data_IF_325927124104
#
_entry.id   IF_325927124104
#
_cell.length_a   1.000
_cell.length_b   1.000
_cell.length_c   1.000
_cell.angle_alpha   90.00
_cell.angle_beta   90.00
_cell.angle_gamma   90.00
#
_symmetry.space_group_name_H-M   'P 1'
#
loop_
_entity.id
_entity.type
_entity.pdbx_description
1 polymer ?
#
# COMPACT_ATOMS: atom_id res chain seq x y z
N UNK A 1 61.45 -3.71 -36.47
CA UNK A 1 61.13 -2.28 -37.71
C UNK A 1 60.91 -0.88 -36.83
N UNK A 2 60.78 0.19 -37.02
CA UNK A 2 60.58 1.45 -36.80
C UNK A 2 60.36 2.49 -37.80
N UNK A 3 59.06 3.28 -37.57
CA UNK A 3 58.97 4.79 -38.27
C UNK A 3 57.42 4.52 -39.02
N UNK A 4 56.95 5.70 -37.69
CA UNK A 4 57.09 7.11 -37.88
C UNK A 4 57.00 7.33 -39.03
N UNK A 5 56.17 8.49 -39.92
CA UNK A 5 56.48 10.06 -38.84
C UNK A 5 54.54 10.80 -39.85
N UNK A 6 54.50 11.76 -39.21
CA UNK A 6 53.19 12.96 -39.11
C UNK A 6 53.03 13.45 -40.14
N UNK A 7 51.73 14.15 -40.07
CA UNK A 7 51.04 14.90 -41.47
C UNK A 7 51.07 16.29 -41.71
N UNK A 8 49.78 16.60 -42.45
CA UNK A 8 50.01 18.20 -42.74
C UNK A 8 47.97 18.88 -42.31
N UNK A 9 48.02 19.94 -42.60
CA UNK A 9 46.86 20.32 -41.29
C UNK A 9 46.09 21.38 -42.06
N UNK A 10 44.97 21.69 -41.54
CA UNK A 10 43.67 22.65 -41.50
C UNK A 10 43.34 23.41 -42.48
N UNK A 11 42.04 23.47 -43.02
CA UNK A 11 41.11 24.60 -43.58
C UNK A 11 39.90 24.58 -43.18
N UNK A 12 39.35 25.72 -42.70
CA UNK A 12 38.05 25.86 -42.41
C UNK A 12 37.31 26.76 -43.34
N UNK A 13 36.12 26.87 -43.30
CA UNK A 13 35.17 27.96 -44.28
C UNK A 13 33.33 27.77 -43.71
N UNK A 14 32.23 28.42 -43.89
CA UNK A 14 31.38 28.79 -43.42
C UNK A 14 30.16 28.16 -44.19
N UNK A 15 28.73 28.32 -44.06
CA UNK A 15 27.51 27.51 -44.40
C UNK A 15 27.23 28.63 -45.10
N UNK A 16 26.59 28.47 -46.43
CA UNK A 16 24.96 29.78 -46.99
C UNK A 16 23.90 29.22 -46.60
N UNK A 17 23.54 30.96 -46.78
CA UNK A 17 22.10 30.95 -46.04
C UNK A 17 21.58 31.78 -47.74
N UNK A 18 20.12 31.31 -48.05
CA UNK A 18 19.27 31.74 -48.55
C UNK A 18 17.28 31.60 -48.52
N UNK A 19 17.19 32.59 -47.89
CA UNK A 19 15.92 33.68 -48.04
C UNK A 19 15.50 33.56 -49.16
N UNK A 20 14.26 33.76 -50.13
CA UNK A 20 12.84 34.24 -49.27
C UNK A 20 11.92 33.85 -50.45
N UNK A 21 10.49 34.61 -50.56
CA UNK A 21 9.77 35.27 -49.55
C UNK A 21 8.13 35.08 -50.14
N UNK A 22 7.47 35.34 -49.36
CA UNK A 22 5.70 35.82 -50.14
C UNK A 22 4.70 34.89 -50.83
N UNK A 23 3.25 35.47 -50.70
CA UNK A 23 2.45 35.93 -49.99
C UNK A 23 0.82 35.42 -49.81
N UNK A 24 0.24 35.78 -49.11
CA UNK A 24 -1.33 36.27 -49.26
C UNK A 24 -2.14 34.88 -48.87
N UNK A 25 -3.07 35.00 -49.18
CA UNK A 25 -4.08 36.04 -48.13
C UNK A 25 -5.78 35.66 -47.14
N UNK A 26 -6.23 36.28 -46.24
CA UNK A 26 -7.79 36.53 -45.55
C UNK A 26 -8.53 35.48 -45.04
N UNK A 27 -9.20 36.18 -44.15
CA UNK A 27 -10.30 35.44 -43.03
C UNK A 27 -11.93 35.13 -43.23
N UNK A 28 -12.50 34.81 -42.58
CA UNK A 28 -12.29 34.82 -40.83
C UNK A 28 -13.25 33.74 -40.58
N UNK A 29 -12.96 34.02 -38.63
CA UNK A 29 -13.99 33.69 -37.21
C UNK A 29 -14.75 32.21 -37.47
N UNK A 30 -14.60 31.53 -36.98
CA UNK A 30 -15.78 31.68 -35.55
C UNK A 30 -14.77 30.45 -33.95
N UNK A 31 -15.18 31.04 -33.18
CA UNK A 31 -14.56 30.63 -32.07
C UNK A 31 -14.68 28.69 -31.77
N UNK A 32 -13.12 28.30 -31.45
CA UNK A 32 -12.81 27.23 -30.24
C UNK A 32 -11.70 26.98 -29.58
N UNK A 33 -11.18 27.63 -28.75
CA UNK A 33 -9.48 27.18 -28.18
C UNK A 33 -9.67 26.28 -27.54
N UNK A 34 -9.19 25.06 -27.89
CA UNK A 34 -8.60 23.63 -27.05
C UNK A 34 -7.29 23.19 -27.83
N UNK A 35 -6.56 23.56 -26.44
CA UNK A 35 -5.19 23.04 -26.95
C UNK A 35 -4.99 21.41 -27.29
N UNK A 36 -4.12 20.88 -27.72
CA UNK A 36 -3.86 19.37 -28.19
C UNK A 36 -4.02 18.70 -26.93
N UNK A 37 -4.74 17.72 -27.44
CA UNK A 37 -4.57 16.58 -25.85
C UNK A 37 -2.83 16.15 -25.58
N UNK A 38 -2.70 16.39 -25.16
CA UNK A 38 -1.28 15.71 -24.67
C UNK A 38 -1.40 14.26 -24.28
N UNK A 39 -0.84 13.67 -25.37
CA UNK A 39 -1.03 12.29 -24.63
C UNK A 39 -0.37 11.79 -23.36
N UNK A 40 -0.37 12.31 -22.41
CA UNK A 40 0.36 12.22 -21.01
C UNK A 40 0.21 10.37 -21.02
N UNK A 41 1.66 9.56 -20.82
CA UNK A 41 1.79 9.06 -20.52
C UNK A 41 2.50 8.25 -19.52
N UNK A 42 2.55 8.60 -18.26
CA UNK A 42 3.11 8.40 -16.74
C UNK A 42 4.18 6.95 -17.44
N UNK A 43 5.81 7.31 -17.86
CA UNK A 43 7.08 6.49 -17.61
C UNK A 43 7.37 6.45 -16.07
N UNK A 44 6.64 5.26 -15.98
CA UNK A 44 6.65 4.30 -14.78
C UNK A 44 6.75 4.60 -13.28
N UNK A 45 6.35 3.88 -12.35
CA UNK A 45 6.75 4.05 -10.74
C UNK A 45 8.27 4.49 -10.43
N UNK A 46 8.83 3.93 -10.90
CA UNK A 46 10.62 4.68 -10.15
C UNK A 46 10.28 5.77 -10.66
N UNK A 47 9.82 7.05 -11.49
CA UNK A 47 9.73 8.28 -11.67
C UNK A 47 8.82 9.39 -10.67
N UNK A 48 7.86 8.86 -10.42
CA UNK A 48 6.60 9.19 -9.42
C UNK A 48 7.56 8.63 -7.85
N UNK A 49 8.52 8.03 -7.43
CA UNK A 49 8.96 8.35 -6.69
C UNK A 49 10.10 8.94 -6.32
N UNK A 50 10.74 9.32 -7.61
CA UNK A 50 11.72 10.20 -7.40
C UNK A 50 11.20 11.55 -7.46
N UNK A 51 10.23 11.95 -8.21
CA UNK A 51 9.35 13.31 -8.13
C UNK A 51 8.61 13.43 -6.42
N UNK A 52 7.98 12.34 -5.70
CA UNK A 52 7.79 12.79 -4.50
C UNK A 52 8.72 12.95 -3.48
N UNK A 53 10.28 12.94 -4.03
CA UNK A 53 11.88 13.37 -3.39
C UNK A 53 12.30 15.13 -3.38
N UNK A 54 11.29 15.75 -4.26
CA UNK A 54 10.63 16.55 -3.64
C UNK A 54 9.57 17.79 -3.28
N UNK A 55 8.65 16.89 -2.96
CA UNK A 55 7.49 17.72 -1.60
C UNK A 55 8.01 17.51 -0.67
N UNK A 56 8.18 18.01 0.69
CA UNK A 56 8.35 17.85 2.07
C UNK A 56 8.26 16.15 2.15
N UNK A 57 9.76 15.68 2.76
CA UNK A 57 9.59 14.24 3.11
C UNK A 57 8.36 14.44 4.59
N UNK A 58 7.09 13.89 3.99
CA UNK A 58 6.46 12.84 5.67
C UNK A 58 7.51 12.22 6.30
N UNK A 59 7.19 13.18 7.53
CA UNK A 59 7.84 11.90 8.81
C UNK A 59 7.99 10.05 8.90
N UNK A 60 8.96 9.83 9.32
CA UNK A 60 9.80 8.74 9.02
C UNK A 60 9.84 7.62 7.82
N UNK A 61 8.99 8.45 7.21
CA UNK A 61 9.17 7.54 5.59
C UNK A 61 10.30 6.79 4.94
N UNK A 62 11.57 7.21 5.60
CA UNK A 62 12.99 6.90 4.87
C UNK A 62 12.72 5.31 5.03
N UNK A 63 13.24 5.30 6.42
CA UNK A 63 13.01 3.76 7.38
C UNK A 63 12.06 2.87 6.88
N UNK A 64 10.70 3.06 7.13
CA UNK A 64 9.82 2.57 6.97
C UNK A 64 9.27 2.19 5.41
N UNK A 65 9.48 3.00 4.12
CA UNK A 65 9.66 2.69 2.81
C UNK A 65 10.28 1.94 2.47
N UNK A 66 11.67 1.77 3.14
CA UNK A 66 12.55 0.54 2.60
C UNK A 66 12.10 -0.87 3.46
N UNK A 67 11.11 -0.66 4.25
CA UNK A 67 11.28 -1.87 4.61
C UNK A 67 9.62 -2.20 4.07
N UNK A 68 8.79 -1.41 3.63
CA UNK A 68 7.67 -1.69 2.79
C UNK A 68 7.94 -2.58 1.28
N UNK A 69 8.92 -1.62 0.84
CA UNK A 69 9.79 -1.94 -0.45
C UNK A 69 10.45 -3.62 -0.62
N UNK A 70 10.86 -4.14 0.53
CA UNK A 70 11.12 -4.88 1.07
C UNK A 70 10.58 -6.42 1.38
N UNK A 71 9.08 -5.80 1.63
CA UNK A 71 7.66 -6.74 1.42
C UNK A 71 7.93 -6.94 -0.32
N UNK A 72 7.92 -5.70 -0.89
CA UNK A 72 7.19 -6.06 -2.22
C UNK A 72 7.95 -6.23 -2.88
N UNK A 73 9.33 -6.53 -2.84
CA UNK A 73 10.08 -7.25 -3.60
C UNK A 73 10.05 -8.59 -3.03
N UNK A 74 9.99 -9.04 -2.00
CA UNK A 74 9.43 -10.66 -1.97
C UNK A 74 8.16 -11.21 -2.36
N UNK A 75 7.31 -10.01 -2.35
CA UNK A 75 6.01 -10.29 -3.58
C UNK A 75 6.86 -10.43 -4.86
N UNK A 76 7.28 -9.67 -5.59
CA UNK A 76 7.72 -10.13 -7.03
C UNK A 76 8.88 -11.27 -7.16
N UNK A 77 9.73 -11.46 -6.55
CA UNK A 77 10.77 -12.79 -6.68
C UNK A 77 10.01 -13.85 -6.57
N UNK A 78 8.65 -14.11 -5.40
CA UNK A 78 7.72 -15.35 -5.61
C UNK A 78 7.17 -15.41 -7.15
N UNK A 79 7.01 -14.25 -7.81
CA UNK A 79 6.13 -14.19 -8.94
C UNK A 79 7.41 -15.28 -9.94
N UNK A 80 8.08 -14.75 -10.10
CA UNK A 80 9.15 -15.18 -11.25
C UNK A 80 9.55 -16.43 -11.07
N UNK A 81 8.65 -17.37 -10.08
CA UNK A 81 9.12 -18.57 -10.60
C UNK A 81 8.25 -19.59 -10.88
N UNK A 82 7.27 -19.33 -11.54
CA UNK A 82 5.94 -19.82 -12.08
C UNK A 82 6.03 -19.72 -13.79
N UNK A 83 6.74 -20.29 -14.95
CA UNK A 83 6.32 -20.27 -16.07
C UNK A 83 5.78 -21.74 -16.00
N UNK A 84 4.55 -22.02 -17.07
CA UNK A 84 4.53 -22.90 -18.31
C UNK A 84 2.84 -22.65 -18.02
N UNK A 85 1.89 -23.28 -19.49
CA UNK A 85 1.08 -22.06 -19.74
C UNK A 85 -0.37 -22.86 -19.11
N UNK A 86 -1.56 -22.05 -19.92
CA UNK A 86 -2.59 -22.63 -20.37
C UNK A 86 -4.00 -21.57 -20.23
N UNK A 87 -4.76 -21.54 -21.06
CA UNK A 87 -6.25 -20.91 -21.15
C UNK A 87 -6.99 -21.45 -20.35
N UNK A 88 -6.60 -21.16 -18.91
CA UNK A 88 -7.39 -21.94 -17.76
C UNK A 88 -8.90 -22.04 -17.78
N UNK A 89 -9.27 -20.83 -18.30
CA UNK A 89 -11.04 -19.76 -18.21
C UNK A 89 -11.19 -19.37 -19.71
N UNK A 90 -12.13 -19.97 -20.41
CA UNK A 90 -12.63 -19.50 -21.80
C UNK A 90 -13.61 -17.94 -21.64
N UNK A 91 -14.23 -18.20 -20.28
CA UNK A 91 -15.21 -16.72 -20.41
C UNK A 91 -14.83 -16.02 -18.95
N UNK A 92 -15.24 -14.97 -18.75
CA UNK A 92 -15.64 -14.20 -17.29
C UNK A 92 -16.42 -14.64 -16.15
N UNK A 93 -17.50 -15.29 -16.51
CA UNK A 93 -18.52 -16.02 -16.11
C UNK A 93 -18.30 -17.25 -15.56
N UNK A 94 -17.20 -18.45 -15.98
CA UNK A 94 -16.44 -19.28 -15.95
C UNK A 94 -15.40 -18.99 -14.63
N UNK A 95 -15.04 -17.93 -15.04
CA UNK A 95 -14.22 -17.68 -13.57
C UNK A 95 -14.59 -17.13 -12.28
N UNK A 96 -15.57 -16.38 -12.43
CA UNK A 96 -16.83 -15.87 -11.48
C UNK A 96 -17.50 -16.86 -10.87
N UNK A 97 -17.80 -17.92 -11.80
CA UNK A 97 -18.98 -18.94 -10.61
C UNK A 97 -18.19 -20.26 -9.68
N UNK A 98 -16.89 -19.93 -9.97
CA UNK A 98 -15.94 -20.58 -9.01
C UNK A 98 -15.79 -20.51 -8.00
N UNK A 99 -16.82 -19.21 -7.22
CA UNK A 99 -16.69 -18.89 -5.68
C UNK A 99 -17.97 -19.75 -4.78
N UNK A 100 -18.81 -19.56 -6.10
CA UNK A 100 -19.99 -20.30 -5.73
C UNK A 100 -19.91 -21.53 -5.18
N UNK A 101 -18.84 -22.83 -5.62
CA UNK A 101 -18.15 -23.90 -5.26
C UNK A 101 -16.79 -23.74 -5.62
N UNK A 102 -16.00 -23.45 -4.66
CA UNK A 102 -14.90 -22.92 -4.29
C UNK A 102 -13.77 -24.23 -3.82
N UNK A 103 -13.31 -24.60 -4.68
CA UNK A 103 -11.98 -25.94 -4.78
C UNK A 103 -10.56 -25.25 -4.65
N UNK A 104 -10.00 -25.98 -3.82
CA UNK A 104 -8.41 -25.49 -3.72
C UNK A 104 -7.57 -25.14 -5.36
N UNK A 105 -8.08 -26.13 -6.31
CA UNK A 105 -7.55 -25.84 -7.70
C UNK A 105 -8.33 -25.01 -8.06
N UNK A 106 -9.20 -24.81 -8.11
CA UNK A 106 -10.10 -23.57 -8.92
C UNK A 106 -9.37 -22.53 -8.23
N UNK A 107 -8.87 -22.15 -6.95
CA UNK A 107 -8.39 -20.95 -6.55
C UNK A 107 -7.05 -20.80 -6.97
N UNK A 108 -6.08 -22.10 -7.05
CA UNK A 108 -4.50 -21.73 -7.61
C UNK A 108 -4.82 -21.65 -9.27
N UNK A 109 -5.65 -22.13 -9.69
CA UNK A 109 -5.41 -21.94 -11.35
C UNK A 109 -6.07 -20.04 -11.07
N UNK A 110 -6.58 -19.70 -10.78
CA UNK A 110 -7.23 -18.55 -11.03
C UNK A 110 -5.89 -17.64 -10.32
N UNK A 111 -5.21 -18.07 -9.19
CA UNK A 111 -4.08 -17.31 -8.83
C UNK A 111 -3.04 -17.43 -9.81
N UNK A 112 -2.75 -18.49 -10.25
CA UNK A 112 -2.13 -18.24 -11.44
C UNK A 112 -1.95 -17.57 -13.30
N UNK A 113 -3.56 -17.47 -13.13
CA UNK A 113 -4.11 -16.61 -14.47
C UNK A 113 -3.84 -15.30 -13.64
N UNK A 114 -4.31 -14.20 -12.80
CA UNK A 114 -3.81 -13.02 -12.36
C UNK A 114 -2.45 -12.81 -11.62
N UNK A 115 -1.59 -13.75 -11.29
CA UNK A 115 -0.20 -13.48 -11.63
C UNK A 115 0.26 -13.73 -12.89
N UNK A 116 0.21 -13.77 -13.99
CA UNK A 116 0.70 -13.95 -15.18
C UNK A 116 0.22 -11.94 -15.87
N UNK A 117 1.40 -11.76 -16.41
CA UNK A 117 2.25 -10.43 -16.82
C UNK A 117 1.47 -10.01 -18.22
N UNK A 118 1.22 -11.18 -18.94
CA UNK A 118 0.63 -11.42 -20.56
C UNK A 118 -1.06 -11.01 -20.27
N UNK A 119 -1.66 -11.70 -18.78
CA UNK A 119 -3.21 -11.71 -18.35
C UNK A 119 -3.47 -10.55 -17.82
N UNK A 120 -3.08 -9.36 -17.95
CA UNK A 120 -3.11 -8.43 -17.57
C UNK A 120 -4.45 -7.63 -17.69
N UNK A 121 -4.48 -7.71 -19.09
CA UNK A 121 -6.00 -7.08 -19.61
C UNK A 121 -6.95 -7.82 -19.06
N UNK A 122 -7.24 -9.06 -19.24
CA UNK A 122 -8.10 -10.16 -18.66
C UNK A 122 -8.39 -9.95 -17.21
N UNK A 123 -7.42 -9.70 -16.15
CA UNK A 123 -7.43 -9.11 -14.95
C UNK A 123 -8.35 -8.11 -14.96
N UNK A 124 -7.98 -7.00 -15.43
CA UNK A 124 -8.55 -5.79 -15.34
C UNK A 124 -10.21 -6.09 -15.89
N UNK A 125 -10.57 -6.57 -16.93
CA UNK A 125 -11.87 -6.88 -17.24
C UNK A 125 -12.60 -8.04 -16.39
N UNK A 126 -11.87 -8.70 -15.86
CA UNK A 126 -12.51 -10.19 -14.65
C UNK A 126 -12.37 -9.41 -13.73
N UNK A 127 -12.28 -8.26 -13.16
CA UNK A 127 -12.22 -6.90 -11.93
C UNK A 127 -13.93 -6.69 -12.36
N UNK A 128 -13.72 -6.23 -13.47
CA UNK A 128 -15.04 -5.51 -14.36
C UNK A 128 -16.30 -5.84 -14.31
N UNK A 129 -16.27 -7.08 -14.42
CA UNK A 129 -17.42 -8.15 -14.92
C UNK A 129 -17.71 -8.76 -13.67
N UNK A 130 -16.98 -8.28 -12.27
CA UNK A 130 -17.47 -8.57 -10.88
C UNK A 130 -16.73 -9.40 -10.63
N UNK A 131 -15.35 -10.14 -10.80
CA UNK A 131 -14.53 -10.72 -10.16
C UNK A 131 -13.57 -10.42 -9.25
N UNK A 132 -13.32 -9.24 -8.70
CA UNK A 132 -12.46 -8.33 -7.68
C UNK A 132 -14.55 -8.48 -6.65
N UNK A 133 -15.72 -8.23 -6.74
CA UNK A 133 -16.54 -8.49 -6.04
C UNK A 133 -16.61 -9.98 -5.40
N UNK A 134 -16.83 -10.60 -6.54
CA UNK A 134 -17.23 -12.34 -6.14
C UNK A 134 -15.98 -12.89 -5.36
N UNK A 135 -14.70 -12.52 -5.39
CA UNK A 135 -13.78 -12.82 -4.38
C UNK A 135 -14.08 -11.98 -3.15
N UNK A 136 -14.20 -10.83 -2.67
CA UNK A 136 -14.88 -10.09 -1.81
C UNK A 136 -15.91 -10.70 -0.79
N UNK A 137 -16.78 -10.64 -1.53
CA UNK A 137 -17.89 -11.61 -1.08
C UNK A 137 -17.60 -12.83 -0.55
N UNK A 138 -16.69 -13.53 -1.05
CA UNK A 138 -16.48 -15.08 -1.20
C UNK A 138 -15.74 -14.78 0.52
N UNK A 139 -14.68 -14.56 0.44
CA UNK A 139 -13.89 -13.72 1.81
C UNK A 139 -14.83 -13.56 2.88
N UNK A 140 -16.08 -12.98 2.90
CA UNK A 140 -16.83 -12.01 4.18
C UNK A 140 -17.28 -13.25 4.17
N UNK A 141 -18.23 -13.65 3.93
CA UNK A 141 -18.99 -14.64 3.89
C UNK A 141 -18.71 -16.04 4.57
N UNK A 142 -16.90 -16.67 4.32
CA UNK A 142 -16.52 -17.59 4.76
C UNK A 142 -16.23 -17.02 5.88
N UNK A 143 -15.48 -15.78 6.31
CA UNK A 143 -15.27 -15.58 7.56
C UNK A 143 -16.50 -15.14 8.34
N UNK A 144 -17.88 -15.26 7.96
CA UNK A 144 -18.29 -15.07 8.89
C UNK A 144 -19.51 -16.44 9.51
N UNK A 145 -18.45 -17.96 8.80
CA UNK A 145 -19.29 -19.33 9.45
C UNK A 145 -18.23 -19.52 10.43
N UNK A 146 -18.58 -20.90 10.81
CA UNK A 146 -17.99 -21.87 11.24
C UNK A 146 -16.63 -21.97 10.56
N UNK A 147 -15.23 -21.70 10.56
CA UNK A 147 -14.43 -21.90 9.67
C UNK A 147 -13.74 -23.62 9.72
N UNK A 148 -13.90 -24.33 8.82
CA UNK A 148 -13.27 -25.52 8.65
C UNK A 148 -11.62 -25.22 8.18
N UNK A 149 -11.00 -26.10 8.68
CA UNK A 149 -9.48 -25.97 7.70
C UNK A 149 -9.33 -25.70 6.10
N UNK A 150 -10.13 -26.23 5.48
CA UNK A 150 -10.51 -26.47 4.63
C UNK A 150 -10.61 -24.38 4.01
N UNK A 151 -11.71 -24.09 4.79
CA UNK A 151 -12.31 -22.69 4.60
C UNK A 151 -10.33 -21.58 4.80
N UNK A 152 -9.95 -22.32 5.48
CA UNK A 152 -8.75 -21.13 6.04
C UNK A 152 -7.89 -21.37 5.12
N UNK A 153 -7.54 -22.56 4.26
CA UNK A 153 -6.46 -22.91 3.35
C UNK A 153 -7.34 -21.95 2.05
N UNK A 154 -8.45 -21.51 1.49
CA UNK A 154 -9.57 -21.24 1.17
C UNK A 154 -9.38 -20.05 1.22
N UNK A 155 -9.60 -19.08 1.70
CA UNK A 155 -9.34 -17.61 2.27
C UNK A 155 -7.29 -16.86 1.92
N UNK A 156 -6.62 -18.11 2.57
CA UNK A 156 -5.41 -17.74 2.51
C UNK A 156 -4.95 -17.77 0.83
N UNK A 157 -5.70 -18.40 0.21
CA UNK A 157 -5.50 -18.14 -1.52
C UNK A 157 -6.11 -17.10 -2.29
N UNK A 158 -7.50 -16.97 -1.85
CA UNK A 158 -8.25 -15.89 -2.13
C UNK A 158 -7.12 -14.71 -2.21
N UNK A 159 -7.24 -14.52 -0.57
CA UNK A 159 -6.44 -13.24 -0.50
C UNK A 159 -4.77 -13.42 -1.48
N UNK A 160 -4.52 -14.08 -1.93
CA UNK A 160 -3.27 -14.10 -2.41
C UNK A 160 -3.71 -13.49 -4.39
N UNK A 161 -5.12 -13.96 -4.58
CA UNK A 161 -5.71 -13.59 -5.62
C UNK A 161 -5.68 -12.29 -5.41
N UNK A 162 -6.39 -11.74 -4.44
CA UNK A 162 -6.51 -10.15 -4.33
C UNK A 162 -4.99 -9.47 -4.56
N UNK A 163 -4.35 -10.05 -3.70
CA UNK A 163 -2.65 -9.65 -3.63
C UNK A 163 -2.25 -9.34 -5.15
N UNK A 164 -2.37 -10.45 -6.21
CA UNK A 164 -1.95 -10.47 -7.33
C UNK A 164 -2.72 -9.30 -7.93
N UNK A 165 -4.16 -9.07 -8.04
CA UNK A 165 -5.00 -7.97 -8.35
C UNK A 165 -4.46 -6.12 -7.79
N UNK A 166 -4.63 -6.46 -6.88
CA UNK A 166 -3.71 -5.09 -5.96
C UNK A 166 -2.35 -4.93 -6.57
N UNK A 167 -1.16 -5.86 -7.53
CA UNK A 167 -0.19 -5.35 -8.16
C UNK A 167 -0.61 -4.66 -9.65
N UNK A 168 -1.62 -4.16 -9.84
CA UNK A 168 -2.15 -3.92 -11.05
C UNK A 168 -2.60 -2.24 -10.22
N UNK A 169 -2.32 -1.08 -11.08
CA UNK A 169 -2.86 0.23 -10.45
C UNK A 169 -4.07 0.40 -10.88
N UNK A 170 -4.75 0.53 -11.86
CA UNK A 170 -6.07 0.85 -11.96
C UNK A 170 -7.11 -0.16 -10.99
N UNK A 171 -6.61 -1.23 -10.47
CA UNK A 171 -7.49 -2.12 -9.55
C UNK A 171 -7.04 -1.81 -8.70
N UNK A 172 -6.03 -1.19 -7.87
CA UNK A 172 -5.39 -0.85 -6.56
C UNK A 172 -6.19 0.67 -6.21
N UNK A 173 -6.33 1.62 -7.35
CA UNK A 173 -6.76 2.73 -7.08
C UNK A 173 -8.27 2.60 -7.39
N UNK A 174 -9.12 1.36 -7.63
CA UNK A 174 -10.40 1.01 -7.66
C UNK A 174 -10.54 0.25 -6.57
N UNK A 175 -9.81 -0.68 -5.90
CA UNK A 175 -10.15 -0.84 -4.54
C UNK A 175 -9.79 0.22 -3.42
N UNK A 176 -8.58 1.47 -3.35
CA UNK A 176 -8.67 2.43 -2.69
C UNK A 176 -9.49 3.41 -2.98
N UNK A 177 -10.56 3.40 -3.42
CA UNK A 177 -11.38 4.29 -3.91
C UNK A 177 -13.01 3.60 -3.21
N UNK A 178 -12.97 2.62 -3.10
CA UNK A 178 -13.77 1.89 -2.40
C UNK A 178 -13.86 1.32 -0.89
N UNK A 179 -14.60 1.89 -0.04
CA UNK A 179 -14.64 1.76 1.64
C UNK A 179 -15.46 -0.04 1.67
N UNK A 180 -16.46 0.14 1.08
CA UNK A 180 -17.02 -1.44 1.39
C UNK A 180 -16.02 -2.94 0.75
N UNK A 181 -14.79 -2.77 0.18
CA UNK A 181 -14.15 -3.59 -0.76
C UNK A 181 -12.95 -3.37 0.37
N UNK A 182 -12.78 -2.51 1.63
CA UNK A 182 -11.52 -2.61 2.09
C UNK A 182 -11.99 -3.00 3.67
N UNK A 183 -14.03 -2.98 3.66
CA UNK A 183 -14.47 -3.60 5.11
C UNK A 183 -14.68 -5.04 4.69
N UNK A 184 -14.51 -5.63 3.90
CA UNK A 184 -14.92 -6.84 3.11
C UNK A 184 -14.01 -7.43 3.39
N UNK A 185 -12.45 -6.74 3.63
CA UNK A 185 -10.80 -7.42 3.67
C UNK A 185 -10.90 -6.99 5.19
N UNK A 186 -11.06 -6.02 5.88
CA UNK A 186 -10.85 -5.66 7.70
C UNK A 186 -11.77 -7.26 7.90
N UNK A 187 -13.15 -7.47 7.47
CA UNK A 187 -13.68 -8.46 8.32
C UNK A 187 -13.28 -9.83 8.62
N UNK A 188 -12.34 -9.83 7.58
CA UNK A 188 -11.71 -11.46 7.63
C UNK A 188 -10.27 -11.34 8.91
N UNK A 189 -9.91 -10.20 9.41
CA UNK A 189 -9.39 -10.39 10.93
C UNK A 189 -9.48 -10.94 11.70
N UNK A 190 -11.51 -11.38 11.85
CA UNK A 190 -11.53 -12.45 12.96
C UNK A 190 -11.38 -13.50 12.85
N UNK A 191 -10.51 -13.87 11.61
CA UNK A 191 -10.20 -15.18 11.99
C UNK A 191 -9.17 -15.73 12.58
N UNK A 192 -8.81 -16.27 13.39
CA UNK A 192 -7.92 -16.68 14.64
C UNK A 192 -6.82 -17.32 13.75
N UNK A 193 -6.24 -16.93 12.87
CA UNK A 193 -5.19 -17.45 12.07
C UNK A 193 -4.55 -16.47 11.99
N UNK A 194 -2.92 -16.42 12.56
CA UNK A 194 -1.75 -15.51 12.52
C UNK A 194 -1.26 -15.14 10.99
N UNK A 195 -0.83 -16.10 10.08
CA UNK A 195 -0.85 -16.03 8.59
C UNK A 195 -1.64 -14.99 7.93
N UNK A 196 -3.15 -15.77 8.17
CA UNK A 196 -3.75 -14.70 7.62
C UNK A 196 -4.34 -13.35 8.23
N UNK A 197 -4.05 -13.18 8.99
CA UNK A 197 -4.32 -11.75 9.42
C UNK A 197 -2.94 -10.84 8.83
N UNK A 198 -1.85 -11.87 8.92
CA UNK A 198 -0.46 -10.83 8.13
C UNK A 198 -0.95 -10.62 7.25
N UNK A 199 -1.52 -11.65 6.06
CA UNK A 199 -2.13 -10.96 4.85
C UNK A 199 -2.91 -10.10 4.73
N UNK A 200 -4.01 -10.03 5.31
CA UNK A 200 -4.79 -8.54 5.30
C UNK A 200 -3.89 -7.34 5.88
N UNK A 201 -3.08 -7.47 7.15
CA UNK A 201 -2.23 -6.17 7.12
C UNK A 201 -1.40 -5.95 6.46
N UNK A 202 -0.72 -6.96 5.48
CA UNK A 202 0.56 -6.33 4.23
C UNK A 202 -0.49 -5.61 3.29
N UNK A 203 -2.31 -5.58 3.11
CA UNK A 203 -3.15 -5.06 1.86
C UNK A 203 -3.28 -4.08 2.84
N UNK A 204 -3.69 -3.77 3.60
CA UNK A 204 -4.04 -2.69 4.31
C UNK A 204 -2.74 -1.32 4.40
N UNK A 205 -1.89 -1.73 4.87
CA UNK A 205 -0.55 -1.28 4.22
C UNK A 205 -0.22 -0.83 3.48
N UNK A 206 -0.57 -1.67 2.27
CA UNK A 206 -0.46 -1.06 0.63
C UNK A 206 -1.43 -0.18 0.80
N UNK A 207 -2.33 -0.39 1.02
CA UNK A 207 -3.41 0.97 0.98
C UNK A 207 -3.33 2.04 1.84
N UNK A 208 -2.58 2.21 2.78
CA UNK A 208 -2.49 3.42 3.88
C UNK A 208 -1.33 4.04 2.84
N UNK A 209 0.13 3.45 2.14
CA UNK A 209 0.84 3.87 2.02
C UNK A 209 0.94 4.30 0.31
N UNK A 210 0.14 4.30 -0.63
CA UNK A 210 -0.06 4.32 -1.89
C UNK A 210 -1.32 4.84 -1.90
N UNK A 211 -2.17 4.94 -1.05
CA UNK A 211 -3.43 5.89 -1.86
C UNK A 211 -3.40 7.10 -1.03
N UNK A 212 -3.84 8.33 -0.99
CA UNK A 212 -3.92 9.59 -0.10
C UNK A 212 -4.77 9.37 0.58
N UNK A 213 -6.34 9.05 0.13
CA UNK A 213 -7.11 8.93 1.05
C UNK A 213 -7.36 7.51 1.72
N UNK A 214 -6.45 6.55 1.24
CA UNK A 214 -6.19 4.66 1.35
C UNK A 214 -6.32 4.51 3.23
N UNK A 215 -5.40 5.76 3.95
CA UNK A 215 -5.55 5.31 5.44
C UNK A 215 -6.75 6.19 5.95
N UNK A 216 -7.45 6.86 5.55
CA UNK A 216 -9.05 7.07 6.43
C UNK A 216 -9.30 5.86 5.95
N UNK A 217 -9.88 5.18 4.76
CA UNK A 217 -10.56 4.25 4.41
C UNK A 217 -10.27 2.89 5.32
N UNK A 218 -8.75 2.79 5.71
CA UNK A 218 -8.62 1.68 6.25
C UNK A 218 -8.61 1.97 7.49
N UNK A 219 -8.67 3.06 8.28
CA UNK A 219 -9.16 3.44 9.36
C UNK A 219 -10.46 3.30 9.88
N UNK A 220 -11.59 3.58 8.68
CA UNK A 220 -12.63 3.53 9.35
C UNK A 220 -13.17 2.15 9.34
N UNK A 221 -12.78 1.43 8.41
CA UNK A 221 -12.82 -0.13 8.19
C UNK A 221 -12.27 -0.89 9.54
N UNK A 222 -11.13 -0.42 10.12
CA UNK A 222 -10.78 -0.79 11.55
C UNK A 222 -11.79 -0.28 12.76
N UNK A 223 -12.14 1.21 12.74
CA UNK A 223 -13.42 1.30 13.53
C UNK A 223 -14.32 0.50 13.22
N UNK A 224 -15.19 0.17 12.48
CA UNK A 224 -16.23 -0.60 12.07
C UNK A 224 -15.67 -2.05 12.16
N UNK A 225 -14.74 -2.53 12.38
CA UNK A 225 -13.96 -4.02 12.17
C UNK A 225 -14.07 -4.49 14.05
N UNK A 226 -13.49 -3.22 15.02
CA UNK A 226 -13.66 -2.99 16.54
C UNK A 226 -15.22 -2.67 17.10
N UNK A 227 -16.28 -1.85 16.31
CA UNK A 227 -17.12 -2.30 16.63
C UNK A 227 -18.42 -3.37 16.51
N UNK A 228 -17.77 -4.11 15.66
CA UNK A 228 -18.71 -5.39 14.73
C UNK A 228 -18.47 -6.49 16.05
N UNK A 229 -17.11 -6.53 16.48
CA UNK A 229 -16.20 -7.88 16.94
C UNK A 229 -16.13 -7.32 18.73
N UNK A 230 -16.83 -6.17 19.00
CA UNK A 230 -16.68 -5.34 19.90
C UNK A 230 -14.94 -5.54 21.10
N UNK A 231 -14.02 -5.07 20.09
CA UNK A 231 -12.94 -4.87 20.38
C UNK A 231 -12.55 -3.87 20.96
N UNK A 232 -11.87 -3.71 22.37
CA UNK A 232 -11.60 -2.68 23.54
C UNK A 232 -11.19 -1.27 22.78
N UNK A 233 -10.23 -1.37 21.95
CA UNK A 233 -10.06 0.15 20.97
C UNK A 233 -9.34 -0.61 19.74
N UNK A 234 -9.79 0.25 18.38
CA UNK A 234 -9.16 -0.06 17.21
C UNK A 234 -7.97 -0.75 16.94
N UNK A 235 -7.26 -0.60 17.84
CA UNK A 235 -5.87 -1.12 17.30
C UNK A 235 -5.67 -2.14 18.20
N UNK A 236 -6.38 -3.03 18.72
CA UNK A 236 -6.52 -4.24 19.62
C UNK A 236 -6.41 -5.32 18.57
N UNK A 237 -6.65 -5.71 17.76
CA UNK A 237 -6.28 -6.69 16.33
C UNK A 237 -5.01 -6.97 16.00
N UNK A 238 -4.39 -5.77 16.06
CA UNK A 238 -3.51 -5.29 15.30
C UNK A 238 -2.02 -5.32 16.52
N UNK A 239 -2.02 -4.56 17.61
CA UNK A 239 -1.59 -5.37 19.10
C UNK A 239 -1.74 -6.95 19.65
N UNK A 240 -2.72 -7.64 19.58
CA UNK A 240 -3.08 -8.88 19.81
C UNK A 240 -2.13 -9.75 18.40
N UNK A 241 -2.24 -9.13 17.23
CA UNK A 241 -0.83 -9.82 16.25
C UNK A 241 0.33 -10.11 17.38
N UNK A 242 0.39 -8.92 17.25
CA UNK A 242 2.32 -8.81 17.91
C UNK A 242 2.33 -8.99 19.36
N UNK A 243 1.54 -9.31 20.12
CA UNK A 243 1.68 -10.08 21.53
C UNK A 243 1.71 -11.14 21.38
N UNK A 244 1.04 -11.76 20.09
CA UNK A 244 0.71 -13.54 19.57
C UNK A 244 1.57 -14.29 18.85
N UNK A 245 1.92 -13.30 18.03
CA UNK A 245 2.98 -13.90 16.56
C UNK A 245 4.36 -14.54 17.12
N UNK A 246 4.84 -15.85 16.92
CA UNK A 246 5.85 -16.67 17.46
C UNK A 246 7.04 -16.78 15.80
N UNK A 247 6.50 -15.47 15.15
CA UNK A 247 7.39 -15.30 13.75
C UNK A 247 7.53 -13.58 13.87
N UNK A 248 8.82 -13.21 13.51
CA UNK A 248 9.04 -12.05 13.33
C UNK A 248 8.26 -11.36 12.21
N UNK A 249 7.95 -12.18 11.05
CA UNK A 249 7.63 -11.44 9.86
C UNK A 249 6.16 -11.13 10.41
N UNK A 250 5.59 -11.70 11.36
CA UNK A 250 3.90 -11.67 11.75
C UNK A 250 3.89 -10.52 12.13
N UNK A 251 4.77 -10.44 14.03
CA UNK A 251 4.53 -9.17 14.06
C UNK A 251 5.16 -8.33 13.09
N UNK A 252 5.92 -8.08 12.68
CA UNK A 252 6.60 -7.26 11.31
C UNK A 252 5.30 -6.44 10.75
N UNK A 253 4.46 -7.27 9.75
CA UNK A 253 3.28 -6.69 9.40
C UNK A 253 2.31 -6.23 10.30
N UNK A 254 2.34 -6.45 11.19
CA UNK A 254 1.16 -5.69 12.19
C UNK A 254 2.03 -4.16 12.62
N UNK A 255 2.91 -4.07 13.10
CA UNK A 255 3.72 -2.88 13.54
C UNK A 255 3.61 -2.17 11.88
N UNK A 256 4.25 -2.79 11.26
CA UNK A 256 3.72 -1.93 9.50
C UNK A 256 2.73 -1.10 9.35
N UNK A 257 1.48 -2.27 9.48
CA UNK A 257 0.08 -1.04 9.31
C UNK A 257 -0.61 0.45 10.37
N UNK A 258 0.58 -0.22 11.61
CA UNK A 258 0.36 0.64 12.54
C UNK A 258 1.08 1.88 12.36
N UNK A 259 2.41 1.64 11.80
CA UNK A 259 3.75 2.66 11.76
C UNK A 259 2.31 3.39 10.38
N UNK A 260 1.51 2.85 9.28
CA UNK A 260 1.43 3.50 8.22
C UNK A 260 0.07 4.26 8.81
N UNK A 261 -0.77 3.72 9.64
CA UNK A 261 -1.72 4.52 10.34
C UNK A 261 -1.17 6.04 10.88
N UNK A 262 -0.09 5.88 11.70
CA UNK A 262 0.31 6.83 12.52
C UNK A 262 0.98 7.93 11.71
N UNK A 263 1.87 7.64 10.96
CA UNK A 263 2.71 8.59 10.13
C UNK A 263 1.93 8.70 9.02
N UNK A 264 0.75 8.31 8.21
CA UNK A 264 0.20 8.98 7.32
C UNK A 264 -1.07 10.13 8.09
N UNK A 265 -1.63 9.77 9.75
CA UNK A 265 -2.40 10.96 10.02
C UNK A 265 -1.62 12.34 10.46
N UNK A 266 -2.18 13.55 10.03
CA UNK A 266 -1.62 14.84 9.69
C UNK A 266 -1.49 15.65 10.90
N UNK A 267 -2.76 15.12 11.85
CA UNK A 267 -3.19 15.91 12.89
C UNK A 267 -2.24 15.55 14.15
N UNK A 268 -1.44 16.16 14.87
CA UNK A 268 -0.96 15.84 15.93
C UNK A 268 -1.57 15.40 16.92
N UNK A 269 -2.93 16.00 17.57
CA UNK A 269 -3.79 15.64 18.48
C UNK A 269 -4.17 14.43 18.17
N UNK A 270 -4.66 13.74 16.67
CA UNK A 270 -5.20 12.54 16.77
C UNK A 270 -4.07 10.86 17.16
N UNK A 271 -2.46 11.87 16.34
CA UNK A 271 -1.50 10.65 16.71
C UNK A 271 -1.28 10.90 17.74
N UNK A 272 -1.19 11.67 18.58
CA UNK A 272 -1.11 11.51 20.39
C UNK A 272 -2.25 10.81 21.13
N UNK A 273 -3.48 10.84 20.71
CA UNK A 273 -4.97 10.50 20.99
C UNK A 273 -4.49 8.74 20.62
N UNK A 274 -4.24 7.88 19.30
CA UNK A 274 -3.96 7.12 18.72
C UNK A 274 -2.46 6.36 19.83
N UNK A 275 -1.45 7.11 20.13
CA UNK A 275 -0.67 6.75 21.23
C UNK A 275 -0.87 6.87 22.33
N UNK A 276 -1.82 7.76 23.12
CA UNK A 276 -2.22 7.16 24.33
C UNK A 276 -2.87 5.79 24.34
N UNK A 277 -3.62 5.18 23.17
CA UNK A 277 -4.81 4.34 23.84
C UNK A 277 -3.66 2.91 23.17
N UNK A 278 -2.67 3.20 22.53
CA UNK A 278 -1.82 2.23 22.16
C UNK A 278 -0.84 1.77 23.38
N UNK A 279 -0.69 3.18 24.10
CA UNK A 279 0.53 3.15 25.48
C UNK A 279 -0.36 2.72 26.40
N UNK A 280 -1.49 2.95 26.82
CA UNK A 280 -2.81 2.17 27.71
C UNK A 280 -2.82 1.05 27.45
N UNK A 281 -2.72 0.29 26.47
CA UNK A 281 -2.69 -1.37 25.82
C UNK A 281 -1.76 -2.23 26.08
N UNK A 282 -0.46 -1.09 26.64
CA UNK A 282 0.87 -1.75 26.85
C UNK A 282 1.82 -2.02 25.50
N UNK A 283 1.76 -1.06 24.68
CA UNK A 283 2.15 -1.28 23.29
C UNK A 283 3.65 -1.41 23.26
N UNK A 284 4.46 -0.15 24.20
CA UNK A 284 5.66 0.36 24.73
C UNK A 284 6.58 -1.28 24.59
N UNK A 285 6.05 -2.29 26.48
CA UNK A 285 6.57 -3.41 26.37
C UNK A 285 6.01 -4.47 25.39
N UNK A 286 5.41 -4.31 24.99
CA UNK A 286 4.82 -5.44 23.68
C UNK A 286 5.80 -5.12 22.34
N UNK A 287 6.74 -3.87 22.17
CA UNK A 287 7.36 -4.05 21.01
C UNK A 287 8.78 -3.86 21.42
N UNK A 288 9.37 -3.38 22.72
CA UNK A 288 10.60 -4.19 23.81
C UNK A 288 10.83 -6.07 23.71
N UNK A 289 9.61 -6.38 23.99
CA UNK A 289 9.72 -7.74 24.09
C UNK A 289 9.83 -8.48 22.85
N UNK A 290 9.44 -7.56 21.61
CA UNK A 290 9.30 -7.93 19.67
C UNK A 290 10.65 -7.37 19.62
N UNK A 291 11.97 -6.89 20.25
CA UNK A 291 12.92 -7.28 20.32
C UNK A 291 14.20 -8.38 20.12
N UNK A 292 13.46 -9.31 21.35
CA UNK A 292 14.13 -10.27 21.34
C UNK A 292 14.16 -11.22 20.25
N UNK A 293 13.32 -10.54 19.30
CA UNK A 293 13.00 -11.83 18.09
C UNK A 293 14.89 -11.49 17.20
N UNK A 294 15.48 -10.96 17.28
CA UNK A 294 16.87 -10.40 17.03
C UNK A 294 16.69 -10.32 15.34
N UNK A 295 15.24 -9.97 15.04
CA UNK A 295 15.32 -10.14 13.13
C UNK A 295 15.38 -8.35 13.28
N UNK A 296 16.27 -8.16 12.55
CA UNK A 296 17.01 -6.37 11.50
C UNK A 296 15.37 -5.65 11.19
N UNK A 297 14.69 -6.37 10.14
CA UNK A 297 13.59 -5.79 9.53
C UNK A 297 12.58 -5.23 10.51
N UNK A 298 12.46 -6.39 11.94
CA UNK A 298 11.48 -5.81 12.83
C UNK A 298 11.47 -5.43 13.57
N UNK A 299 12.90 -5.05 14.26
CA UNK A 299 13.78 -4.09 14.85
C UNK A 299 13.92 -2.55 14.07
N UNK A 300 14.00 -2.58 12.38
CA UNK A 300 13.53 -1.04 12.13
C UNK A 300 12.79 -0.64 12.25
N UNK A 301 11.00 -1.60 11.98
CA UNK A 301 9.74 -1.10 12.31
C UNK A 301 9.44 -0.57 13.24
N UNK A 302 10.19 -1.16 14.74
CA UNK A 302 10.35 -0.80 16.07
C UNK A 302 11.15 0.71 16.62
N UNK A 303 12.20 0.55 15.78
CA UNK A 303 13.21 2.04 16.31
C UNK A 303 12.08 3.09 15.36
N UNK A 304 11.07 2.83 13.75
CA UNK A 304 10.50 3.94 13.41
C UNK A 304 9.45 4.34 14.39
N UNK A 305 8.66 3.87 14.97
CA UNK A 305 7.87 3.51 16.13
C UNK A 305 7.88 4.22 16.82
N UNK A 306 9.25 4.54 17.49
CA UNK A 306 9.83 5.14 18.76
C UNK A 306 10.12 6.79 18.46
N UNK A 307 10.98 6.59 16.71
CA UNK A 307 11.69 7.73 16.31
C UNK A 307 9.94 8.57 15.98
N UNK A 308 9.43 8.67 15.23
CA UNK A 308 8.30 8.91 15.40
C UNK A 308 7.50 9.47 16.35
N UNK A 309 7.50 8.83 17.90
CA UNK A 309 7.33 9.11 18.88
C UNK A 309 7.91 10.02 19.53
N UNK A 310 9.16 10.23 19.53
CA UNK A 310 9.87 11.39 20.11
C UNK A 310 9.65 12.66 18.71
N UNK A 311 9.82 12.65 17.60
CA UNK A 311 9.02 13.52 17.43
C UNK A 311 7.76 14.74 17.13
N UNK A 312 7.11 12.93 17.40
CA UNK A 312 5.68 13.63 18.03
C UNK A 312 5.68 14.76 19.14
N UNK A 313 6.80 14.54 20.17
CA UNK A 313 6.53 15.03 21.38
C UNK A 313 6.79 16.43 21.16
N UNK A 314 8.46 16.69 20.05
CA UNK A 314 9.11 17.83 19.56
C UNK A 314 7.72 18.76 19.19
N UNK A 315 7.16 18.01 17.93
CA UNK A 315 6.14 18.86 17.35
C UNK A 315 5.18 19.73 18.40
N UNK A 316 4.54 18.66 19.49
CA UNK A 316 3.83 19.27 20.26
C UNK A 316 4.31 20.70 21.27
N UNK A 317 5.56 20.09 21.76
CA UNK A 317 5.94 21.37 22.40
C UNK A 317 6.36 22.80 21.27
N UNK A 318 6.53 22.74 20.18
CA UNK A 318 6.91 23.66 19.41
C UNK A 318 5.79 24.08 19.01
N UNK A 319 4.67 23.68 18.94
CA UNK A 319 3.01 24.50 18.92
C UNK A 319 2.55 25.05 20.27
N UNK A 320 2.63 23.94 21.80
CA UNK A 320 2.71 24.83 22.61
C UNK A 320 3.14 25.97 22.84
N UNK A 321 4.53 25.74 22.76
CA UNK A 321 5.40 27.26 23.04
C UNK A 321 4.78 28.78 21.63
N UNK A 322 4.12 28.04 20.81
CA UNK A 322 4.11 28.79 19.89
C UNK A 322 2.31 29.82 20.47
N UNK A 323 1.39 29.41 21.39
CA UNK A 323 0.44 29.29 21.92
C UNK A 323 -0.18 29.69 23.33
N UNK A 324 0.65 30.96 23.72
CA UNK A 324 0.71 30.89 25.22
C UNK A 324 -0.93 31.29 26.18
N UNK A 325 -1.06 30.64 27.17
CA UNK A 325 -1.86 31.23 28.35
C UNK A 325 -3.23 30.36 27.98
N UNK A 326 -3.90 29.83 27.33
CA UNK A 326 -4.64 28.23 27.49
C UNK A 326 -3.78 26.89 27.54
N UNK A 327 -3.30 26.66 26.90
CA UNK A 327 -2.95 25.09 26.94
C UNK A 327 -2.60 24.41 28.23
N UNK A 328 -2.05 25.03 29.42
CA UNK A 328 -1.58 24.64 30.30
C UNK A 328 -2.37 23.35 31.36
N UNK A 329 -3.53 23.63 30.79
CA UNK A 329 -4.70 22.83 31.32
C UNK A 329 -5.21 21.31 30.86
N UNK A 330 -4.90 21.43 29.21
CA UNK A 330 -4.64 20.47 28.73
C UNK A 330 -3.55 19.93 28.60
N UNK A 331 -2.87 20.37 29.06
CA UNK A 331 -0.71 19.65 28.87
C UNK A 331 -0.73 18.68 30.20
N UNK A 332 -1.49 18.99 31.04
CA UNK A 332 -1.74 18.73 32.37
C UNK A 332 -2.72 17.41 32.20
N UNK A 333 -3.45 17.33 31.64
CA UNK A 333 -4.67 16.17 31.52
C UNK A 333 -4.28 15.40 30.57
N UNK A 334 -3.35 15.63 29.19
CA UNK A 334 -2.42 14.91 28.65
C UNK A 334 -1.18 14.15 29.32
N UNK A 335 -0.38 14.61 29.86
CA UNK A 335 1.06 13.91 30.68
C UNK A 335 0.42 13.20 31.72
N UNK A 336 -0.46 13.18 32.38
CA UNK A 336 -0.96 12.87 33.71
C UNK A 336 -0.91 11.28 33.27
N UNK A 337 -1.08 10.89 32.17
CA UNK A 337 -1.34 9.41 31.33
C UNK A 337 -0.23 8.25 30.86
N UNK A 338 1.59 8.78 31.78
CA UNK A 338 2.40 8.45 31.69
C UNK A 338 3.09 7.30 32.74
#
# INVERSE_FOLDING_TARGET
MRQIYNPPAVASRQPPVSNTLLNSSMSPSRNSILPPRSSYRPDSFGRYLNQQAFVKPIRGRALFSRSIHRIIEQIRDKKQRMKNDQQVFSTYEEAISIFSDLTFMKCVVLKKKLLDSNSRTWTIEFAREGGLHALLSYLEQTSNRGLTLVDAILINETLQCLRAMMNIGELFQHMASNLQYIDSVAKVLRIPSVEIRMRVFELLTALCVYSNDGYQLVLHALQDFQTRDKLPNVFAVILEQIKSAAMSKHKWSAIALLNSILSSTEAIERRLSYRNILISDGIISTLEKARDDNDVDLNVQIDTFFEDQKDDQEEFLENFNSNDNQSITQAIQLQVCY
#
